data_IF_356169172690
#
_entry.id   IF_356169172690
#
_cell.length_a   1.000
_cell.length_b   1.000
_cell.length_c   1.000
_cell.angle_alpha   90.00
_cell.angle_beta   90.00
_cell.angle_gamma   90.00
#
_symmetry.space_group_name_H-M   'P 1'
#
loop_
_entity.id
_entity.type
_entity.pdbx_description
1 polymer ?
#
# COMPACT_ATOMS: atom_id res chain seq x y z
N UNK A 1 0.70 5.52 16.01
CA UNK A 1 -0.18 4.92 16.66
C UNK A 1 -0.98 5.14 16.20
N UNK A 2 -1.95 4.22 15.14
CA UNK A 2 -2.87 4.28 14.66
C UNK A 2 -3.91 2.88 14.61
N UNK A 3 -4.87 3.09 15.38
CA UNK A 3 -6.03 3.14 16.52
C UNK A 3 -6.22 0.91 16.23
N UNK A 4 -6.79 0.62 17.32
CA UNK A 4 -7.06 -0.53 17.62
C UNK A 4 -8.23 -1.14 16.99
N UNK A 5 -8.71 -1.10 15.72
CA UNK A 5 -10.05 -1.82 15.09
C UNK A 5 -9.99 -3.57 15.47
N UNK A 6 -10.82 -3.38 17.05
CA UNK A 6 -10.96 -4.70 17.41
C UNK A 6 -12.62 -5.45 16.25
N UNK A 7 -11.68 -6.24 15.57
CA UNK A 7 -12.49 -6.95 14.49
C UNK A 7 -13.68 -8.07 15.10
N UNK A 8 -15.12 -7.69 14.56
CA UNK A 8 -16.18 -8.17 15.57
C UNK A 8 -16.47 -9.39 15.73
N UNK A 9 -14.90 -10.17 15.53
CA UNK A 9 -15.32 -11.71 15.52
C UNK A 9 -14.02 -12.15 16.42
N UNK A 10 -13.80 -11.72 17.22
CA UNK A 10 -12.48 -12.22 18.39
C UNK A 10 -11.25 -13.04 17.88
N UNK A 11 -11.36 -13.03 16.95
CA UNK A 11 -10.10 -13.60 15.92
C UNK A 11 -8.94 -11.94 15.37
N UNK A 12 -7.75 -12.40 16.25
CA UNK A 12 -6.83 -11.49 16.53
C UNK A 12 -6.02 -11.38 14.96
N UNK A 13 -5.87 -10.99 14.00
CA UNK A 13 -5.08 -10.99 13.25
C UNK A 13 -3.36 -10.35 13.16
N UNK A 14 -3.26 -10.48 14.11
CA UNK A 14 -1.65 -10.30 14.80
C UNK A 14 -1.26 -8.33 14.24
N UNK A 15 0.01 -8.38 14.55
CA UNK A 15 0.49 -6.93 14.40
C UNK A 15 1.05 -7.52 13.16
N UNK A 16 1.01 -6.59 12.44
CA UNK A 16 1.92 -6.56 11.16
C UNK A 16 2.53 -5.13 10.84
N UNK A 17 3.72 -5.21 9.97
CA UNK A 17 4.50 -3.89 9.00
C UNK A 17 4.79 -4.21 7.75
N UNK A 18 3.84 -3.30 7.77
CA UNK A 18 3.59 -2.88 5.29
C UNK A 18 4.57 -2.25 5.13
N UNK A 19 5.65 -2.23 4.20
CA UNK A 19 6.43 -1.11 3.92
C UNK A 19 6.24 -0.69 2.46
N UNK A 20 5.36 0.24 2.22
CA UNK A 20 5.03 1.02 1.15
C UNK A 20 5.47 2.42 0.67
N UNK A 21 6.25 2.43 -0.59
CA UNK A 21 6.97 3.56 -0.97
C UNK A 21 5.99 4.09 -2.67
N UNK A 22 6.27 5.49 -2.15
CA UNK A 22 6.04 6.26 -3.89
C UNK A 22 7.04 7.20 -4.37
N UNK A 23 7.24 7.22 -5.39
CA UNK A 23 8.60 7.92 -5.97
C UNK A 23 7.89 8.62 -7.17
N UNK A 24 7.75 10.02 -7.56
CA UNK A 24 7.32 11.24 -7.71
C UNK A 24 8.60 11.37 -8.92
N UNK A 25 8.49 11.56 -10.05
CA UNK A 25 9.46 12.09 -11.04
C UNK A 25 9.18 12.98 -12.07
N UNK A 26 9.63 14.27 -11.61
CA UNK A 26 9.13 15.51 -12.78
C UNK A 26 9.89 15.51 -13.80
N UNK A 27 9.63 14.59 -15.36
CA UNK A 27 10.03 14.72 -16.38
C UNK A 27 9.70 15.57 -17.31
N UNK A 28 9.12 16.99 -17.20
CA UNK A 28 8.64 18.18 -17.76
C UNK A 28 7.76 18.85 -16.61
N UNK A 29 7.82 20.29 -16.86
CA UNK A 29 7.09 21.62 -16.44
C UNK A 29 5.40 20.77 -16.62
N UNK A 30 4.96 19.41 -16.99
CA UNK A 30 3.24 19.18 -17.67
C UNK A 30 3.45 17.40 -17.05
N UNK A 31 4.84 16.77 -17.39
CA UNK A 31 4.84 15.71 -16.84
C UNK A 31 5.46 15.02 -15.94
N UNK A 32 4.49 13.76 -15.14
CA UNK A 32 5.27 13.67 -14.00
C UNK A 32 5.12 11.87 -14.18
N UNK A 33 6.02 11.67 -14.15
CA UNK A 33 6.16 9.93 -13.65
C UNK A 33 5.68 9.30 -12.80
N UNK A 34 5.09 8.53 -12.00
CA UNK A 34 5.19 8.11 -10.64
C UNK A 34 5.19 6.31 -10.70
N UNK A 35 5.80 6.02 -9.59
CA UNK A 35 6.06 4.52 -9.46
C UNK A 35 6.07 4.26 -7.38
N UNK A 36 4.53 3.76 -7.81
CA UNK A 36 4.24 3.23 -6.46
C UNK A 36 4.77 1.56 -6.34
N UNK A 37 4.95 1.22 -5.22
CA UNK A 37 5.50 -0.08 -4.39
C UNK A 37 4.70 -0.20 -3.41
N UNK A 38 3.57 -1.20 -3.30
CA UNK A 38 3.29 -1.84 -2.06
C UNK A 38 3.83 -2.69 -1.61
N UNK A 39 3.54 -3.00 -0.24
CA UNK A 39 3.90 -3.81 0.23
C UNK A 39 5.79 -5.04 0.00
N UNK A 40 6.77 -4.07 -0.52
CA UNK A 40 7.75 -4.29 -0.45
C UNK A 40 8.26 -5.54 0.18
N UNK A 41 8.61 -5.44 1.50
CA UNK A 41 8.46 -6.68 1.98
C UNK A 41 7.92 -8.43 2.26
N UNK A 42 6.80 -8.48 0.65
CA UNK A 42 6.20 -9.14 0.45
C UNK A 42 5.08 -9.86 1.74
N UNK A 43 4.79 -8.69 3.33
CA UNK A 43 4.38 -9.25 4.52
C UNK A 43 2.88 -9.62 4.24
N UNK A 44 3.05 -10.96 4.52
CA UNK A 44 1.27 -11.87 4.26
C UNK A 44 0.47 -11.01 5.57
N UNK A 45 -0.76 -10.47 4.89
CA UNK A 45 -1.25 -9.72 6.53
C UNK A 45 -3.24 -10.11 6.06
N UNK A 46 -3.72 -10.20 7.14
CA UNK A 46 -5.35 -9.76 6.83
C UNK A 46 -6.08 -8.59 7.74
N UNK A 47 -6.42 -7.61 7.11
CA UNK A 47 -6.58 -5.84 7.57
C UNK A 47 -8.41 -6.90 8.29
N UNK A 48 -9.31 -7.61 7.53
CA UNK A 48 -10.37 -7.99 7.52
C UNK A 48 -9.94 -9.73 7.56
N UNK A 49 -10.44 -10.57 9.05
CA UNK A 49 -9.98 -12.16 8.96
C UNK A 49 -11.13 -12.66 8.11
N UNK A 50 -9.86 -13.39 7.71
CA UNK A 50 -10.50 -14.42 6.43
C UNK A 50 -10.78 -14.10 5.09
N UNK A 51 -10.02 -12.85 4.75
CA UNK A 51 -10.01 -11.97 3.85
C UNK A 51 -8.50 -11.54 3.37
N UNK A 52 -8.00 -11.90 2.19
CA UNK A 52 -6.93 -11.94 1.84
C UNK A 52 -6.46 -10.23 1.42
N UNK A 53 -5.38 -9.74 2.22
CA UNK A 53 -4.91 -8.64 1.48
C UNK A 53 -4.10 -8.71 0.19
N UNK A 54 -3.83 -7.20 -0.41
CA UNK A 54 -2.78 -7.21 -1.31
C UNK A 54 -1.52 -7.71 -1.11
N UNK A 55 -0.74 -8.78 -1.93
CA UNK A 55 0.39 -8.95 -1.91
C UNK A 55 1.43 -7.79 -2.22
N UNK A 56 2.31 -8.20 -2.53
CA UNK A 56 3.46 -7.30 -3.06
C UNK A 56 3.01 -6.91 -4.50
N UNK A 57 2.96 -5.45 -5.14
CA UNK A 57 2.00 -4.59 -5.82
C UNK A 57 3.15 -3.42 -6.22
N UNK A 58 3.52 -3.58 -7.63
CA UNK A 58 4.32 -2.33 -8.57
C UNK A 58 3.03 -1.60 -9.56
N UNK A 59 2.59 -0.73 -8.79
CA UNK A 59 2.48 0.65 -10.12
C UNK A 59 2.75 1.56 -10.89
N UNK A 60 2.89 1.70 -11.88
CA UNK A 60 4.05 2.99 -12.58
C UNK A 60 2.41 3.48 -13.13
N UNK A 61 2.50 4.88 -13.46
CA UNK A 61 2.06 6.01 -14.33
C UNK A 61 2.33 7.07 -14.64
N UNK A 62 1.66 7.97 -15.40
CA UNK A 62 1.79 9.38 -16.17
C UNK A 62 0.82 10.35 -15.45
N UNK A 63 1.23 11.28 -15.29
CA UNK A 63 0.35 12.36 -15.09
C UNK A 63 1.01 13.42 -15.63
N UNK A 64 -0.18 13.86 -16.71
CA UNK A 64 -0.33 15.06 -17.50
C UNK A 64 -1.03 15.83 -17.06
N UNK A 65 -0.23 17.21 -16.36
CA UNK A 65 -1.22 18.42 -15.96
C UNK A 65 -0.73 19.01 -16.86
N UNK A 66 -2.20 19.82 -17.79
CA UNK A 66 -2.66 21.05 -18.76
C UNK A 66 -2.73 22.30 -18.22
#
# INVERSE_FOLDING_TARGET
YVGKRKDTDGSKTGYYTVLNTYINMSISKNLIAYLKLNNITDTYYQTVNGYATEGRSLYAGLNLKY
#
